data_IF_110817473222
#
_entry.id   IF_110817473222
#
_cell.length_a   1.000
_cell.length_b   1.000
_cell.length_c   1.000
_cell.angle_alpha   90.00
_cell.angle_beta   90.00
_cell.angle_gamma   90.00
#
_symmetry.space_group_name_H-M   'P 1'
#
loop_
_entity.id
_entity.type
_entity.pdbx_description
1 polymer ?
#
# COMPACT_ATOMS: atom_id res chain seq x y z
N UNK A 1 7.19 -4.18 -10.77
CA UNK A 1 6.48 -3.46 -9.88
C UNK A 1 5.44 -3.28 -10.56
N UNK A 2 3.84 -3.20 -9.96
CA UNK A 2 2.72 -3.25 -10.52
C UNK A 2 2.64 -1.53 -11.49
N UNK A 3 3.17 -0.53 -10.81
CA UNK A 3 3.20 0.32 -11.88
C UNK A 3 4.01 1.11 -10.48
N UNK A 4 4.50 2.51 -11.19
CA UNK A 4 5.07 3.32 -10.85
C UNK A 4 4.90 4.83 -9.87
N UNK A 5 4.76 4.60 -8.65
CA UNK A 5 4.48 5.64 -7.35
C UNK A 5 5.50 5.35 -6.48
N UNK A 6 5.47 6.45 -5.87
CA UNK A 6 6.25 6.71 -4.14
C UNK A 6 6.82 5.59 -3.76
N UNK A 7 5.55 4.96 -3.00
CA UNK A 7 5.69 3.35 -2.05
C UNK A 7 6.19 2.09 -3.28
N UNK A 8 6.17 2.35 -4.38
CA UNK A 8 6.65 0.99 -4.54
C UNK A 8 7.81 1.13 -5.13
N UNK A 9 8.17 2.35 -5.63
CA UNK A 9 9.47 2.99 -5.58
C UNK A 9 10.43 2.69 -4.44
N UNK A 10 10.07 3.17 -3.53
CA UNK A 10 10.60 3.05 -2.02
C UNK A 10 10.98 1.71 -1.79
N UNK A 11 9.84 0.66 -2.02
CA UNK A 11 10.29 -0.92 -1.87
C UNK A 11 11.15 -1.46 -2.60
N UNK A 12 11.47 -1.37 -3.94
CA UNK A 12 11.91 -1.84 -5.00
C UNK A 12 13.62 -1.13 -5.02
N UNK A 13 13.64 0.35 -4.26
CA UNK A 13 15.04 0.88 -4.22
C UNK A 13 15.47 0.00 -2.84
N UNK A 14 14.58 -0.46 -1.85
CA UNK A 14 15.31 -1.20 -0.41
C UNK A 14 15.22 -2.13 -1.02
N UNK A 15 14.59 -2.93 -1.56
CA UNK A 15 15.17 -4.51 -2.24
C UNK A 15 16.20 -4.51 -2.64
N UNK A 16 16.54 -3.83 -4.13
CA UNK A 16 18.06 -3.72 -4.85
C UNK A 16 19.10 -3.40 -3.88
N UNK A 17 18.65 -1.88 -2.57
CA UNK A 17 19.63 -2.08 -1.81
C UNK A 17 20.25 -3.06 -1.03
N UNK A 18 19.55 -4.05 -0.55
CA UNK A 18 19.77 -4.80 0.38
C UNK A 18 20.10 -6.47 -0.45
N UNK A 19 20.20 -6.34 -1.36
CA UNK A 19 20.70 -7.41 -2.37
C UNK A 19 21.74 -7.09 -2.73
N UNK A 20 21.75 -5.77 -2.97
CA UNK A 20 23.76 -5.37 -3.31
C UNK A 20 24.57 -5.27 -2.14
N UNK A 21 23.96 -4.85 -0.80
CA UNK A 21 24.61 -4.88 0.40
C UNK A 21 25.07 -6.44 0.44
N UNK A 22 24.47 -7.31 0.59
CA UNK A 22 24.57 -9.05 1.22
C UNK A 22 25.31 -9.66 -0.45
N UNK A 23 25.02 -9.24 -1.66
CA UNK A 23 25.87 -9.77 -2.63
C UNK A 23 27.53 -9.27 -2.00
N UNK A 24 27.59 -8.13 -1.92
CA UNK A 24 29.05 -7.55 -1.25
C UNK A 24 29.57 -8.43 -0.16
N UNK A 25 28.66 -8.17 0.95
CA UNK A 25 29.21 -9.21 2.27
C UNK A 25 29.31 -10.78 2.06
N UNK A 26 28.82 -11.20 0.81
CA UNK A 26 28.71 -12.57 0.66
C UNK A 26 30.00 -13.01 0.00
N UNK A 27 30.01 -12.12 -1.40
CA UNK A 27 31.27 -12.27 -2.46
C UNK A 27 30.40 -12.56 -3.50
N UNK A 28 29.28 -13.15 -3.50
CA UNK A 28 28.25 -13.23 -4.88
C UNK A 28 28.35 -12.21 -5.76
N UNK A 29 27.87 -12.43 -7.04
CA UNK A 29 27.10 -11.47 -7.75
C UNK A 29 25.65 -11.74 -8.13
N UNK A 30 24.83 -10.47 -8.01
CA UNK A 30 23.37 -10.71 -8.32
C UNK A 30 23.01 -10.09 -9.32
N UNK A 31 22.45 -10.58 -10.11
CA UNK A 31 21.77 -9.60 -11.13
C UNK A 31 20.15 -9.31 -11.53
N UNK A 32 20.03 -8.68 -11.03
CA UNK A 32 18.31 -8.01 -11.28
C UNK A 32 17.92 -7.49 -12.22
N UNK A 33 16.49 -7.65 -12.77
CA UNK A 33 15.81 -6.87 -13.54
C UNK A 33 14.96 -6.11 -13.61
N UNK A 34 14.44 -5.01 -13.44
CA UNK A 34 13.30 -4.23 -13.52
C UNK A 34 12.49 -4.10 -14.65
N UNK A 35 11.15 -4.30 -13.77
CA UNK A 35 9.84 -4.47 -15.02
C UNK A 35 9.06 -3.77 -14.43
N UNK A 36 7.98 -2.93 -15.25
CA UNK A 36 7.02 -2.30 -14.69
C UNK A 36 5.86 -2.79 -15.55
N UNK A 37 4.67 -3.04 -14.90
CA UNK A 37 3.49 -3.43 -15.40
C UNK A 37 2.77 -2.71 -15.85
N UNK A 38 2.68 -1.19 -15.38
CA UNK A 38 1.74 -0.04 -15.91
C UNK A 38 0.34 -0.11 -15.50
N UNK A 39 0.30 -1.08 -14.15
CA UNK A 39 -1.09 -1.35 -13.92
C UNK A 39 -1.97 -1.95 -14.80
N UNK A 40 -1.47 -2.56 -15.92
CA UNK A 40 -1.89 -3.40 -16.98
C UNK A 40 -1.64 -5.19 -16.64
N UNK A 41 -2.89 -5.39 -16.55
CA UNK A 41 -2.82 -7.27 -16.56
C UNK A 41 -2.32 -8.20 -17.36
N UNK A 42 -2.64 -7.41 -18.91
CA UNK A 42 -2.05 -7.91 -20.16
C UNK A 42 -0.40 -7.62 -20.01
N UNK A 43 -0.15 -6.47 -19.42
CA UNK A 43 1.66 -6.22 -19.44
C UNK A 43 1.87 -7.21 -18.61
N UNK A 44 1.51 -7.30 -17.17
CA UNK A 44 2.20 -8.10 -16.36
C UNK A 44 2.22 -9.63 -16.63
N UNK A 45 1.18 -10.18 -17.47
CA UNK A 45 1.02 -11.47 -17.71
C UNK A 45 2.57 -11.46 -18.89
N UNK A 46 2.59 -10.49 -19.57
CA UNK A 46 3.52 -10.88 -21.04
C UNK A 46 5.05 -10.73 -19.98
N UNK A 47 5.10 -9.80 -18.96
CA UNK A 47 6.08 -9.83 -17.93
C UNK A 47 6.73 -11.29 -17.53
N UNK A 48 5.57 -11.86 -16.97
CA UNK A 48 4.99 -13.39 -16.60
C UNK A 48 6.05 -13.84 -16.86
N UNK A 49 5.56 -14.16 -18.73
CA UNK A 49 5.96 -15.17 -19.77
C UNK A 49 7.18 -15.10 -20.01
N UNK A 50 7.66 -13.31 -19.65
CA UNK A 50 9.11 -13.38 -20.52
C UNK A 50 10.14 -14.11 -19.05
N UNK A 51 9.43 -13.58 -17.80
CA UNK A 51 10.62 -13.99 -16.43
C UNK A 51 10.81 -15.57 -16.31
N UNK A 52 9.56 -16.05 -16.86
CA UNK A 52 9.70 -17.90 -17.40
C UNK A 52 11.03 -18.02 -18.23
N UNK A 53 10.98 -17.19 -19.39
CA UNK A 53 11.40 -17.63 -20.13
C UNK A 53 13.01 -17.38 -20.53
N UNK A 54 13.57 -16.03 -19.69
CA UNK A 54 14.42 -16.02 -19.24
C UNK A 54 15.48 -16.52 -18.29
N UNK A 55 14.64 -17.10 -17.36
CA UNK A 55 15.24 -18.59 -16.56
C UNK A 55 15.54 -17.54 -15.27
N UNK A 56 15.38 -16.63 -14.32
CA UNK A 56 15.10 -16.41 -13.42
C UNK A 56 15.33 -17.04 -11.98
N UNK A 57 16.00 -16.93 -11.47
CA UNK A 57 16.02 -18.44 -10.09
C UNK A 57 14.97 -17.64 -8.70
N UNK A 58 14.65 -16.22 -8.99
CA UNK A 58 13.90 -15.98 -7.95
C UNK A 58 12.57 -14.31 -8.90
N UNK A 59 11.13 -14.18 -8.69
CA UNK A 59 10.63 -12.80 -8.70
C UNK A 59 10.30 -12.16 -7.60
N UNK A 60 10.51 -10.69 -7.50
CA UNK A 60 10.48 -10.09 -6.22
C UNK A 60 8.81 -9.15 -6.85
N UNK A 61 7.68 -9.40 -7.35
CA UNK A 61 6.74 -8.82 -7.62
C UNK A 61 5.80 -7.93 -6.40
N UNK A 62 6.02 -6.83 -6.79
CA UNK A 62 5.37 -5.51 -6.32
C UNK A 62 4.37 -5.00 -5.95
N UNK A 63 3.45 -5.20 -5.07
CA UNK A 63 1.92 -5.17 -5.48
C UNK A 63 0.72 -6.05 -5.71
N UNK A 64 0.04 -6.01 -5.49
CA UNK A 64 -1.04 -7.53 -5.37
C UNK A 64 -1.51 -7.63 -6.80
N UNK A 65 -1.84 -7.26 -7.68
CA UNK A 65 -1.94 -7.54 -9.28
C UNK A 65 -0.60 -7.81 -9.87
N UNK A 66 0.18 -7.56 -9.60
CA UNK A 66 1.74 -7.99 -10.22
C UNK A 66 1.89 -9.29 -9.21
N UNK A 67 1.56 -9.30 -7.99
CA UNK A 67 1.79 -10.97 -7.56
C UNK A 67 1.19 -11.98 -7.95
N UNK A 68 -0.20 -11.46 -8.26
CA UNK A 68 -1.02 -12.91 -8.47
C UNK A 68 -0.91 -13.23 -9.74
N UNK A 69 -0.29 -12.07 -11.03
CA UNK A 69 0.14 -12.58 -12.64
C UNK A 69 1.35 -13.44 -12.49
N UNK A 70 2.70 -12.62 -11.13
CA UNK A 70 3.56 -13.65 -11.01
C UNK A 70 3.54 -15.20 -10.84
N UNK A 71 2.72 -15.31 -9.75
CA UNK A 71 2.49 -16.49 -8.96
C UNK A 71 1.59 -17.55 -10.18
N UNK A 72 0.87 -16.77 -10.97
CA UNK A 72 0.10 -17.53 -12.03
C UNK A 72 1.56 -18.30 -13.39
N UNK A 73 2.02 -16.97 -13.63
CA UNK A 73 3.22 -17.53 -14.40
C UNK A 73 4.07 -18.65 -14.26
N UNK A 74 4.74 -18.62 -12.64
CA UNK A 74 5.28 -19.02 -12.41
C UNK A 74 5.21 -20.77 -12.06
N UNK A 75 3.83 -21.00 -11.58
CA UNK A 75 3.24 -21.93 -11.20
C UNK A 75 3.57 -23.36 -12.00
N UNK A 76 4.14 -23.81 -13.21
CA UNK A 76 4.31 -24.87 -13.99
C UNK A 76 6.07 -25.24 -13.56
N UNK A 77 6.85 -24.01 -13.39
CA UNK A 77 8.42 -23.97 -13.24
C UNK A 77 8.64 -24.36 -11.40
N UNK A 78 7.98 -23.76 -10.75
CA UNK A 78 7.51 -23.30 -9.22
C UNK A 78 9.26 -22.63 -9.40
N UNK A 79 9.22 -21.34 -9.82
CA UNK A 79 10.04 -20.21 -9.42
C UNK A 79 9.57 -19.75 -8.22
N UNK A 80 10.08 -19.45 -7.75
CA UNK A 80 10.03 -18.82 -6.36
C UNK A 80 9.66 -17.40 -6.70
N UNK A 81 8.14 -16.87 -5.45
CA UNK A 81 7.34 -15.59 -5.69
C UNK A 81 7.55 -15.30 -4.25
N UNK A 82 8.60 -14.28 -4.13
CA UNK A 82 8.57 -13.39 -3.19
C UNK A 82 8.03 -12.06 -2.87
N UNK A 83 6.58 -11.79 -3.23
CA UNK A 83 5.88 -10.77 -3.08
C UNK A 83 6.36 -9.63 -1.98
N UNK A 84 6.15 -8.62 -2.31
CA UNK A 84 6.07 -7.36 -1.43
C UNK A 84 4.81 -6.67 -1.61
N UNK A 85 4.41 -6.15 -0.29
CA UNK A 85 3.49 -4.84 -0.03
C UNK A 85 2.11 -6.00 -0.42
N UNK A 86 2.07 -6.92 -0.06
CA UNK A 86 0.49 -7.66 -0.27
C UNK A 86 -0.12 -7.78 1.31
N UNK A 87 -1.43 -6.47 1.09
CA UNK A 87 -2.14 -6.37 2.01
C UNK A 87 -3.37 -7.38 2.75
N UNK A 88 -3.58 -8.27 1.76
CA UNK A 88 -4.43 -9.46 2.12
C UNK A 88 -3.98 -10.68 1.18
N UNK A 89 -3.14 -11.71 1.81
CA UNK A 89 -2.35 -12.46 0.77
C UNK A 89 -4.07 -13.64 0.53
N UNK A 90 -4.18 -13.79 1.49
CA UNK A 90 -5.19 -14.90 1.37
C UNK A 90 -6.72 -14.22 0.35
N UNK A 91 -6.97 -13.35 0.52
CA UNK A 91 -7.83 -12.40 -0.34
C UNK A 91 -7.30 -12.58 -1.57
N UNK A 92 -6.05 -12.39 -2.12
CA UNK A 92 -5.41 -12.14 -2.91
C UNK A 92 -5.03 -14.00 -3.67
N UNK A 93 -5.92 -15.41 -3.27
CA UNK A 93 -5.13 -16.44 -3.48
C UNK A 93 -3.64 -16.48 -3.69
N UNK A 94 -2.66 -15.62 -2.53
CA UNK A 94 -1.59 -16.07 -2.54
C UNK A 94 -1.20 -16.77 -1.55
N UNK A 95 -1.89 -17.09 -1.04
CA UNK A 95 -1.34 -18.59 -0.12
C UNK A 95 -1.48 -20.05 -0.15
N UNK A 96 -1.04 -20.98 0.90
CA UNK A 96 -1.15 -22.10 0.21
C UNK A 96 -0.31 -22.56 -0.95
N UNK A 97 0.75 -21.94 -1.49
CA UNK A 97 1.17 -22.19 -2.79
C UNK A 97 2.78 -22.61 -1.80
N UNK A 98 3.27 -23.59 -2.57
CA UNK A 98 4.41 -23.95 -1.99
C UNK A 98 5.90 -23.13 -2.68
N UNK A 99 5.82 -22.39 -3.39
CA UNK A 99 6.74 -21.32 -4.49
C UNK A 99 6.03 -19.92 -4.11
N UNK A 100 5.29 -19.58 -3.38
CA UNK A 100 5.07 -18.02 -3.32
C UNK A 100 4.88 -18.33 -1.33
N UNK A 101 5.77 -16.79 -1.41
CA UNK A 101 5.57 -16.33 -0.44
C UNK A 101 5.98 -14.66 -0.29
N UNK A 102 6.18 -13.88 0.68
CA UNK A 102 6.54 -12.62 0.96
C UNK A 102 6.42 -11.92 1.66
N UNK A 103 5.72 -10.80 2.13
CA UNK A 103 5.62 -9.64 2.93
C UNK A 103 4.32 -8.95 2.96
N UNK A 104 3.47 -8.65 3.89
CA UNK A 104 2.20 -8.11 4.13
C UNK A 104 2.57 -6.80 4.73
N UNK A 105 1.43 -6.05 4.30
CA UNK A 105 1.51 -4.44 4.80
C UNK A 105 -0.21 -4.49 5.03
N UNK A 106 -0.29 -5.16 5.65
CA UNK A 106 -2.00 -5.32 6.00
C UNK A 106 -1.86 -4.06 7.19
N UNK A 107 -3.05 -3.54 6.65
CA UNK A 107 -3.70 -2.39 7.46
C UNK A 107 -4.42 -3.00 8.54
N UNK A 108 -4.13 -1.88 9.42
CA UNK A 108 -5.18 -1.51 10.53
C UNK A 108 -6.12 -0.55 10.54
N UNK A 109 -7.07 -0.67 9.67
CA UNK A 109 -8.24 -0.06 8.90
C UNK A 109 -8.82 0.67 10.62
N UNK A 110 -9.12 -0.16 10.89
CA UNK A 110 -9.75 0.11 12.15
C UNK A 110 -9.35 1.22 13.15
N UNK A 111 -7.50 1.34 12.97
CA UNK A 111 -6.75 2.29 14.20
C UNK A 111 -6.88 3.42 13.26
N UNK A 112 -6.96 3.40 11.75
CA UNK A 112 -6.73 4.56 11.55
C UNK A 112 -8.03 5.31 11.67
N UNK A 113 -9.79 4.24 11.67
CA UNK A 113 -10.74 5.08 11.78
C UNK A 113 -10.69 5.71 13.54
N UNK A 114 -10.34 5.15 14.35
CA UNK A 114 -9.90 5.51 15.80
C UNK A 114 -9.12 6.76 15.73
N UNK A 115 -8.64 6.92 14.90
CA UNK A 115 -7.39 8.26 14.89
C UNK A 115 -8.19 9.20 14.21
N UNK A 116 -9.24 9.38 13.61
CA UNK A 116 -10.26 10.00 13.16
C UNK A 116 -11.44 10.80 14.13
N UNK A 117 -11.88 9.06 14.72
CA UNK A 117 -12.82 9.85 15.50
C UNK A 117 -11.93 10.60 16.36
N UNK A 118 -10.79 10.62 17.24
CA UNK A 118 -9.96 11.29 18.16
C UNK A 118 -9.35 12.23 17.73
N UNK A 119 -9.47 13.01 16.57
CA UNK A 119 -9.57 14.01 16.28
C UNK A 119 -10.93 14.74 16.16
N UNK A 120 -11.84 14.35 15.23
CA UNK A 120 -12.82 14.49 15.29
C UNK A 120 -13.90 14.09 15.94
N UNK A 121 -14.59 13.87 17.19
CA UNK A 121 -15.57 12.42 17.16
C UNK A 121 -16.92 13.30 16.70
N UNK A 122 -17.06 14.23 16.59
CA UNK A 122 -18.45 15.06 15.55
C UNK A 122 -18.62 14.08 14.45
N UNK A 123 -17.63 13.79 13.70
CA UNK A 123 -17.53 13.08 12.74
C UNK A 123 -19.14 11.86 12.59
N UNK A 124 -19.58 12.77 11.52
CA UNK A 124 -21.48 12.10 10.78
C UNK A 124 -20.56 11.28 9.96
N UNK A 125 -20.41 11.22 8.96
CA UNK A 125 -20.35 10.79 7.59
C UNK A 125 -18.89 10.35 7.18
N UNK A 126 -18.34 9.51 6.77
CA UNK A 126 -17.02 9.51 6.11
C UNK A 126 -17.13 9.02 4.77
N UNK A 127 -16.14 9.37 3.93
CA UNK A 127 -16.33 8.86 2.20
C UNK A 127 -15.01 8.16 2.33
N UNK A 128 -15.51 7.01 1.63
CA UNK A 128 -14.80 5.80 0.91
C UNK A 128 -14.92 5.79 -0.53
N UNK A 129 -12.95 6.39 -0.22
CA UNK A 129 -12.50 6.43 -1.84
C UNK A 129 -11.90 5.40 -2.02
N UNK A 130 -11.94 4.64 -3.43
CA UNK A 130 -10.77 3.41 -3.49
C UNK A 130 -11.32 2.80 -4.72
N UNK A 131 -10.70 2.03 -5.58
CA UNK A 131 -10.62 1.16 -6.80
C UNK A 131 -11.55 0.07 -6.74
N UNK A 132 -12.33 -0.06 -7.91
CA UNK A 132 -12.96 -1.47 -7.93
C UNK A 132 -12.35 -2.48 -8.30
N UNK A 133 -11.25 -2.01 -9.13
CA UNK A 133 -9.93 -3.01 -9.83
C UNK A 133 -8.69 -3.77 -9.06
N UNK A 134 -8.62 -2.78 -7.83
CA UNK A 134 -7.95 -3.01 -6.74
C UNK A 134 -8.76 -4.19 -5.65
N UNK A 135 -8.16 -5.45 -5.78
CA UNK A 135 -8.31 -6.32 -4.76
C UNK A 135 -7.96 -6.27 -3.20
N UNK A 136 -6.73 -5.63 -2.98
CA UNK A 136 -6.23 -5.30 -2.18
C UNK A 136 -7.16 -3.86 -1.16
N UNK A 137 -7.90 -2.97 -1.84
CA UNK A 137 -8.68 -2.10 -1.15
C UNK A 137 -10.22 -3.20 -0.81
N UNK A 138 -10.12 -4.36 -0.92
CA UNK A 138 -11.65 -5.33 -1.01
C UNK A 138 -11.90 -5.00 0.74
N UNK A 139 -10.68 -5.49 1.61
CA UNK A 139 -10.78 -6.25 2.55
C UNK A 139 -10.69 -4.88 3.66
N UNK A 140 -9.85 -3.97 3.49
CA UNK A 140 -10.19 -2.54 4.64
C UNK A 140 -10.88 -2.07 4.07
N UNK A 141 -12.22 -2.07 3.27
CA UNK A 141 -13.12 -0.57 2.87
C UNK A 141 -13.82 -2.01 3.40
N UNK A 142 -14.31 -3.18 3.56
CA UNK A 142 -15.89 -4.10 4.13
C UNK A 142 -15.03 -3.55 5.72
N UNK A 143 -14.35 -3.95 6.38
CA UNK A 143 -13.34 -3.74 7.98
C UNK A 143 -14.27 -2.46 8.24
N UNK A 144 -13.93 -1.10 7.28
CA UNK A 144 -13.90 0.32 7.29
C UNK A 144 -15.94 0.40 7.23
N UNK A 145 -16.65 -0.09 6.55
CA UNK A 145 -17.92 -0.36 6.76
C UNK A 145 -18.60 -1.16 7.67
N UNK A 146 -17.73 -2.37 8.21
CA UNK A 146 -18.08 -2.65 9.58
C UNK A 146 -18.24 -2.01 10.62
N UNK A 147 -16.72 -1.05 11.00
CA UNK A 147 -16.63 -0.52 12.14
C UNK A 147 -17.31 0.60 12.20
N UNK A 148 -17.95 1.70 11.08
CA UNK A 148 -18.74 2.70 10.63
C UNK A 148 -20.38 2.09 11.19
N UNK A 149 -20.61 1.22 10.85
CA UNK A 149 -21.84 0.58 10.82
C UNK A 149 -22.10 0.11 12.49
N UNK A 150 -21.22 -0.33 12.92
CA UNK A 150 -21.14 -0.61 14.61
C UNK A 150 -21.00 0.92 15.31
N UNK A 151 -20.60 2.05 14.46
CA UNK A 151 -19.77 2.88 15.45
C UNK A 151 -21.40 4.06 15.43
N UNK A 152 -22.44 3.43 14.62
CA UNK A 152 -23.32 4.24 13.46
C UNK A 152 -23.43 5.51 12.99
N UNK A 153 -21.80 5.69 12.23
CA UNK A 153 -21.39 6.82 11.44
C UNK A 153 -21.95 6.21 10.07
N UNK A 154 -22.47 7.54 9.37
CA UNK A 154 -22.75 7.28 7.88
C UNK A 154 -21.68 7.33 6.76
N UNK A 155 -21.37 6.44 5.93
CA UNK A 155 -20.03 6.78 4.90
C UNK A 155 -21.42 6.58 3.42
N UNK A 156 -20.23 7.34 2.60
CA UNK A 156 -20.50 7.42 1.42
C UNK A 156 -19.63 7.05 0.70
N UNK A 157 -19.40 6.31 -0.66
CA UNK A 157 -18.56 5.58 -1.20
C UNK A 157 -18.24 6.37 -2.73
N UNK A 158 -16.90 6.64 -2.87
CA UNK A 158 -16.63 6.87 -4.26
C UNK A 158 -15.88 5.95 -5.20
N UNK A 159 -15.58 5.50 -6.25
CA UNK A 159 -14.93 4.67 -6.72
C UNK A 159 -14.89 5.32 -7.96
N UNK A 160 -13.28 4.72 -8.76
CA UNK A 160 -12.93 5.40 -9.61
C UNK A 160 -11.58 3.96 -10.58
N UNK A 161 -11.87 3.60 -11.68
CA UNK A 161 -10.36 2.32 -11.95
C UNK A 161 -9.80 3.83 -12.96
N UNK A 162 -9.78 5.03 -12.99
CA UNK A 162 -8.75 5.95 -13.09
C UNK A 162 -8.79 7.13 -12.80
N UNK A 163 -7.57 7.78 -12.82
CA UNK A 163 -7.24 8.91 -11.98
C UNK A 163 -8.41 10.04 -12.25
N UNK A 164 -8.56 10.32 -13.59
CA UNK A 164 -10.45 11.11 -13.61
C UNK A 164 -11.23 10.60 -12.86
N UNK A 165 -11.34 9.19 -13.07
CA UNK A 165 -12.52 8.89 -11.65
C UNK A 165 -12.58 9.20 -10.31
N UNK A 166 -11.42 8.93 -9.98
CA UNK A 166 -10.92 9.23 -8.85
C UNK A 166 -11.13 10.44 -8.04
N UNK A 167 -10.44 11.34 -8.88
CA UNK A 167 -10.83 12.89 -8.85
C UNK A 167 -12.29 13.59 -8.70
N UNK A 168 -12.96 12.66 -10.04
CA UNK A 168 -14.59 12.86 -9.71
C UNK A 168 -15.26 12.59 -8.22
N UNK A 169 -14.77 11.34 -7.98
CA UNK A 169 -15.62 10.62 -6.81
C UNK A 169 -14.84 11.75 -5.33
N UNK A 170 -13.94 11.72 -5.46
CA UNK A 170 -13.03 12.29 -4.67
C UNK A 170 -13.92 14.17 -4.15
N UNK A 171 -14.12 14.99 -5.56
CA UNK A 171 -14.86 15.94 -5.52
C UNK A 171 -16.49 15.61 -5.18
N UNK A 172 -17.11 15.05 -5.60
CA UNK A 172 -18.31 14.29 -5.69
C UNK A 172 -18.68 14.00 -3.37
N UNK A 173 -17.39 13.71 -2.84
CA UNK A 173 -17.53 14.06 -1.47
C UNK A 173 -17.80 15.52 -0.80
N UNK A 174 -17.09 16.19 -1.55
CA UNK A 174 -17.64 17.83 -0.85
C UNK A 174 -19.10 17.93 -0.37
N UNK A 175 -19.07 18.40 0.51
CA UNK A 175 -19.93 19.01 1.01
C UNK A 175 -20.99 17.38 1.44
N UNK A 176 -20.69 16.41 1.77
CA UNK A 176 -21.32 15.08 1.83
C UNK A 176 -20.48 14.42 2.98
N UNK A 177 -19.01 13.80 3.44
CA UNK A 177 -18.69 13.73 3.81
C UNK A 177 -17.43 14.88 4.84
N UNK A 178 -17.41 14.45 6.33
CA UNK A 178 -17.11 14.91 7.11
C UNK A 178 -15.28 14.84 6.92
N UNK A 179 -14.86 13.65 7.15
CA UNK A 179 -13.59 12.56 6.51
C UNK A 179 -14.07 11.85 5.41
N UNK A 180 -12.53 11.79 5.12
CA UNK A 180 -12.23 10.85 3.79
C UNK A 180 -11.38 9.55 4.26
N UNK A 181 -11.58 8.55 3.99
CA UNK A 181 -10.44 7.22 4.16
C UNK A 181 -10.22 6.60 2.85
N UNK A 182 -9.02 6.19 2.71
CA UNK A 182 -8.89 5.06 1.25
C UNK A 182 -7.64 4.23 1.58
N UNK A 183 -7.67 3.18 1.44
CA UNK A 183 -6.63 1.80 1.86
C UNK A 183 -5.72 2.52 0.91
N UNK A 184 -4.24 1.30 1.21
CA UNK A 184 -3.57 1.43 0.07
C UNK A 184 -3.47 0.98 -1.24
N UNK A 185 -4.31 1.75 -1.80
CA UNK A 185 -5.16 1.84 -3.19
C UNK A 185 -4.02 2.55 -4.31
N UNK A 186 -3.88 1.58 -5.18
CA UNK A 186 -2.90 2.15 -6.19
C UNK A 186 -3.14 3.56 -7.10
N UNK A 187 -4.49 3.14 -7.55
CA UNK A 187 -5.26 3.74 -8.35
C UNK A 187 -5.54 5.40 -7.64
N UNK A 188 -6.02 5.20 -6.16
CA UNK A 188 -6.33 6.43 -5.91
C UNK A 188 -4.74 7.33 -5.30
N UNK A 189 -3.82 6.30 -4.85
CA UNK A 189 -2.44 6.91 -4.96
C UNK A 189 -1.54 7.70 -6.01
N UNK A 190 -1.80 6.91 -7.32
CA UNK A 190 -2.10 8.10 -8.30
C UNK A 190 -2.50 9.37 -8.78
N UNK A 191 -3.63 9.46 -8.14
CA UNK A 191 -4.28 10.49 -8.07
C UNK A 191 -4.07 11.16 -6.85
N UNK A 192 -3.35 10.60 -5.52
CA UNK A 192 -3.26 11.34 -4.39
C UNK A 192 -3.23 13.03 -3.79
N UNK A 193 -1.98 13.34 -5.07
CA UNK A 193 -1.82 14.79 -5.17
C UNK A 193 -3.43 15.92 -4.92
N UNK A 194 -3.56 15.88 -6.75
CA UNK A 194 -4.90 16.44 -6.79
C UNK A 194 -6.30 16.00 -6.01
N UNK A 195 -6.28 14.71 -5.36
CA UNK A 195 -7.40 14.36 -4.25
C UNK A 195 -7.06 15.08 -3.17
N UNK A 196 -5.89 15.38 -2.65
CA UNK A 196 -5.90 15.69 -1.05
C UNK A 196 -5.90 17.66 -1.05
N UNK A 197 -5.20 18.03 -2.32
CA UNK A 197 -5.41 19.70 -2.80
C UNK A 197 -7.23 19.51 -2.28
N UNK A 198 -8.27 19.01 -3.46
CA UNK A 198 -9.50 19.17 -3.58
C UNK A 198 -10.09 18.76 -1.99
N UNK A 199 -9.63 17.87 -1.39
CA UNK A 199 -10.46 17.75 -0.33
C UNK A 199 -9.84 18.76 0.91
N UNK A 200 -8.70 19.13 1.14
CA UNK A 200 -7.80 20.31 1.75
C UNK A 200 -8.80 21.53 1.61
N UNK A 201 -9.05 22.47 0.47
CA UNK A 201 -9.31 22.79 -0.01
C UNK A 201 -10.84 23.04 0.72
N UNK A 202 -11.43 22.07 0.48
CA UNK A 202 -12.94 21.88 1.37
C UNK A 202 -13.01 21.71 2.53
N UNK A 203 -11.88 21.58 3.35
CA UNK A 203 -11.98 21.45 5.27
C UNK A 203 -11.93 20.19 5.16
N UNK A 204 -11.66 19.20 4.28
CA UNK A 204 -12.33 17.67 4.31
C UNK A 204 -10.68 16.64 5.10
N UNK A 205 -10.25 16.55 6.15
CA UNK A 205 -8.91 15.71 6.26
C UNK A 205 -9.41 14.40 5.56
N UNK A 206 -8.42 13.78 5.08
CA UNK A 206 -8.16 12.83 4.11
C UNK A 206 -6.80 11.58 4.81
N UNK A 207 -7.43 10.57 5.10
CA UNK A 207 -6.74 9.54 5.97
C UNK A 207 -6.65 8.32 5.18
N UNK A 208 -5.46 7.86 5.42
CA UNK A 208 -5.22 7.03 4.17
C UNK A 208 -4.11 5.82 4.53
N UNK A 209 -4.41 4.75 3.72
CA UNK A 209 -2.92 3.53 3.93
C UNK A 209 -1.65 3.44 4.58
N UNK A 210 -1.38 4.69 3.88
CA UNK A 210 0.12 4.28 3.08
C UNK A 210 0.58 6.09 3.59
N UNK A 211 1.74 6.20 3.81
CA UNK A 211 2.88 6.93 4.16
C UNK A 211 2.80 8.00 3.04
N UNK A 212 3.21 7.48 1.67
CA UNK A 212 3.24 8.08 0.99
C UNK A 212 2.25 8.87 0.20
N UNK A 213 0.92 8.83 0.53
CA UNK A 213 -0.03 9.16 0.48
C UNK A 213 -0.55 10.60 1.07
N UNK A 214 0.34 10.88 2.23
CA UNK A 214 0.93 11.94 3.41
C UNK A 214 1.40 12.77 2.97
N UNK A 215 3.03 12.14 2.05
CA UNK A 215 3.72 13.06 1.79
C UNK A 215 3.13 13.60 0.46
N UNK A 216 2.17 13.01 -0.09
CA UNK A 216 1.46 13.78 -1.62
C UNK A 216 -0.08 14.89 -1.18
N UNK A 217 0.08 14.59 0.20
CA UNK A 217 -0.44 16.08 0.82
C UNK A 217 -1.77 15.51 1.39
N UNK A 218 -2.28 14.12 1.55
CA UNK A 218 -3.04 13.73 2.46
C UNK A 218 -2.66 13.97 4.19
N UNK A 219 -3.81 14.39 4.98
CA UNK A 219 -3.38 14.92 6.40
C UNK A 219 -2.60 13.46 7.32
N UNK A 220 -3.29 12.53 7.10
CA UNK A 220 -2.58 11.00 8.08
C UNK A 220 -2.46 10.12 7.46
N UNK A 221 -2.17 8.91 8.19
CA UNK A 221 -1.83 7.39 8.32
C UNK A 221 -1.62 6.62 9.34
N UNK A 222 -1.62 5.44 9.72
CA UNK A 222 -0.85 4.62 10.49
C UNK A 222 -0.65 3.37 9.32
N UNK A 223 0.51 3.10 9.36
CA UNK A 223 0.75 2.47 8.05
C UNK A 223 2.27 1.35 8.62
N UNK A 224 2.93 0.55 7.98
CA UNK A 224 4.54 0.14 7.84
C UNK A 224 5.45 1.39 7.17
N UNK A 225 6.56 0.71 7.49
CA UNK A 225 7.65 1.68 6.51
C UNK A 225 8.10 0.56 5.92
N UNK A 226 8.02 1.07 4.84
CA UNK A 226 8.45 0.38 3.24
C UNK A 226 9.60 0.23 2.64
N UNK A 227 10.47 0.51 3.56
CA UNK A 227 11.79 0.27 3.48
C UNK A 227 12.82 -0.57 4.25
N UNK A 228 11.99 -0.73 5.32
CA UNK A 228 11.94 -2.14 5.83
C UNK A 228 11.31 -3.16 5.62
N UNK A 229 9.91 -3.27 4.73
CA UNK A 229 9.62 -4.34 4.39
C UNK A 229 10.22 -4.87 3.01
N UNK A 230 11.22 -3.77 2.47
CA UNK A 230 11.86 -3.97 1.19
C UNK A 230 13.23 -4.51 1.52
N UNK A 231 13.69 -4.69 2.48
CA UNK A 231 14.57 -4.96 3.01
C UNK A 231 14.45 -6.29 3.57
N UNK A 232 13.50 -6.17 4.26
CA UNK A 232 12.73 -7.90 4.70
C UNK A 232 12.55 -8.75 3.50
N UNK A 233 11.41 -8.02 2.18
CA UNK A 233 11.48 -8.88 1.53
C UNK A 233 12.98 -9.47 0.47
N UNK A 234 14.29 -8.68 0.45
CA UNK A 234 15.01 -9.00 -0.06
C UNK A 234 16.36 -9.93 0.78
N UNK A 235 16.05 -10.46 1.92
CA UNK A 235 16.33 -10.90 2.97
C UNK A 235 15.68 -12.44 2.63
N UNK A 236 14.79 -12.54 2.65
CA UNK A 236 13.63 -13.46 2.13
C UNK A 236 13.85 -14.51 1.32
N UNK A 237 14.04 -13.45 -0.08
CA UNK A 237 14.34 -14.26 -1.68
C UNK A 237 16.49 -15.07 -1.10
N UNK A 238 16.91 -13.68 -0.66
CA UNK A 238 18.31 -14.92 0.01
C UNK A 238 18.53 -16.12 0.50
N UNK A 239 17.35 -16.03 1.55
CA UNK A 239 16.95 -17.32 2.37
C UNK A 239 16.75 -18.43 1.30
N UNK A 240 15.31 -18.03 0.60
CA UNK A 240 14.73 -18.75 -0.30
C UNK A 240 15.87 -19.69 -0.86
N UNK A 241 16.82 -18.75 -1.90
CA UNK A 241 17.80 -19.14 -2.56
C UNK A 241 19.46 -19.85 -2.14
N UNK A 242 18.95 -19.77 -1.06
CA UNK A 242 20.64 -20.89 -0.32
C UNK A 242 19.89 -21.98 0.10
N UNK A 243 18.52 -21.94 0.75
CA UNK A 243 18.21 -23.24 1.87
C UNK A 243 17.14 -23.85 0.78
N UNK A 244 16.48 -23.33 -0.37
CA UNK A 244 15.60 -23.74 -0.82
C UNK A 244 14.38 -24.18 -0.28
N UNK A 245 13.75 -23.61 1.07
CA UNK A 245 13.15 -23.68 1.76
C UNK A 245 12.22 -22.10 1.80
N UNK A 246 11.16 -21.64 1.23
CA UNK A 246 9.90 -21.28 0.98
C UNK A 246 9.17 -21.12 2.59
N UNK A 247 9.29 -19.99 3.44
CA UNK A 247 8.98 -20.02 4.27
C UNK A 247 6.98 -19.54 4.58
N UNK A 248 6.47 -19.53 5.48
CA UNK A 248 5.26 -18.35 5.13
C UNK A 248 5.31 -16.94 5.29
N UNK A 249 4.53 -16.44 4.71
CA UNK A 249 4.85 -14.80 4.76
C UNK A 249 4.82 -14.11 5.91
N UNK A 250 5.26 -13.09 6.02
CA UNK A 250 5.68 -11.65 7.12
C UNK A 250 4.87 -10.91 6.73
N UNK A 251 4.24 -10.97 8.26
CA UNK A 251 3.26 -9.14 8.39
C UNK A 251 4.40 -8.29 8.91
N UNK A 252 4.79 -7.19 8.22
CA UNK A 252 5.07 -6.20 8.93
C UNK A 252 4.33 -5.66 10.23
N UNK A 253 5.37 -5.03 10.59
CA UNK A 253 5.08 -4.38 12.33
C UNK A 253 4.63 -2.83 11.49
N UNK A 254 3.11 -2.47 11.75
CA UNK A 254 2.71 -1.56 11.48
C UNK A 254 2.53 -0.48 12.62
N UNK A 255 1.98 0.28 13.07
CA UNK A 255 1.73 1.18 14.32
C UNK A 255 2.43 2.75 14.05
N UNK A 256 2.99 2.74 12.92
CA UNK A 256 3.86 4.29 12.42
C UNK A 256 2.75 5.32 12.15
N UNK A 257 2.50 6.32 12.72
CA UNK A 257 1.60 7.51 12.42
C UNK A 257 2.16 8.62 11.44
N UNK A 258 2.12 8.75 10.23
CA UNK A 258 2.36 9.73 9.59
C UNK A 258 1.51 11.20 9.66
N UNK A 259 1.75 12.31 9.60
CA UNK A 259 1.32 13.19 9.74
C UNK A 259 1.89 14.23 8.63
N UNK A 260 1.02 14.85 8.04
CA UNK A 260 1.66 16.04 6.97
C UNK A 260 1.10 17.44 8.08
N UNK A 261 2.09 18.23 7.87
CA UNK A 261 1.86 19.29 9.17
C UNK A 261 1.64 20.41 8.04
N UNK A 262 1.57 20.35 7.03
CA UNK A 262 1.22 21.51 6.46
C UNK A 262 -0.51 21.26 6.02
N UNK A 263 -0.76 20.46 5.43
CA UNK A 263 -2.30 19.87 5.54
C UNK A 263 -3.12 19.86 6.27
N UNK A 264 -2.39 19.75 7.90
CA UNK A 264 -2.72 19.88 9.64
C UNK A 264 -2.87 21.38 9.58
N UNK A 265 -2.19 22.19 9.57
CA UNK A 265 -2.59 23.69 9.37
C UNK A 265 -3.66 24.04 8.37
N UNK A 266 -3.76 23.80 7.12
CA UNK A 266 -4.75 24.24 6.70
C UNK A 266 -5.44 24.30 6.72
N UNK A 267 -5.79 22.62 7.37
CA UNK A 267 -7.64 22.30 7.73
C UNK A 267 -7.43 22.94 9.45
N UNK A 268 -6.58 23.49 9.87
CA UNK A 268 -6.51 24.00 11.48
C UNK A 268 -6.79 22.58 12.44
N UNK A 269 -6.24 21.86 12.24
CA UNK A 269 -5.95 20.58 12.84
C UNK A 269 -5.13 20.76 13.91
N UNK A 270 -5.26 19.99 14.88
CA UNK A 270 -4.73 19.66 15.92
C UNK A 270 -4.29 18.39 16.25
N UNK A 271 -3.31 17.83 16.10
CA UNK A 271 -2.74 16.12 16.20
C UNK A 271 -2.27 15.78 17.39
N UNK A 272 -2.02 16.51 18.70
CA UNK A 272 -1.11 16.38 19.78
C UNK A 272 -1.58 14.92 19.73
N UNK A 273 -2.96 14.66 20.23
CA UNK A 273 -3.48 13.81 20.40
C UNK A 273 -2.74 12.02 19.77
N UNK A 274 -2.31 12.16 18.61
CA UNK A 274 -1.71 10.86 18.02
C UNK A 274 -1.13 10.51 18.89
N UNK A 275 0.21 10.78 19.19
CA UNK A 275 0.99 10.99 20.38
C UNK A 275 0.81 9.90 21.46
N UNK A 276 -0.32 9.73 21.69
CA UNK A 276 -0.67 9.34 22.84
C UNK A 276 -1.54 7.67 22.59
N UNK A 277 -1.41 7.96 21.25
CA UNK A 277 -1.99 6.10 20.28
C UNK A 277 -0.95 5.47 19.73
N UNK A 278 0.19 6.00 19.00
CA UNK A 278 1.28 4.98 19.02
C UNK A 278 2.40 5.33 19.16
N UNK A 279 3.46 4.67 19.48
CA UNK A 279 4.86 5.03 19.65
C UNK A 279 5.72 5.73 18.98
N UNK A 280 5.26 5.95 18.10
CA UNK A 280 6.08 6.96 16.89
C UNK A 280 4.79 7.91 15.86
N UNK A 281 5.27 8.75 16.11
CA UNK A 281 4.84 9.62 15.41
C UNK A 281 5.94 10.58 14.03
N UNK A 282 5.55 10.58 12.85
CA UNK A 282 6.29 11.37 11.80
C UNK A 282 5.34 12.26 11.69
N UNK A 283 6.35 13.34 11.35
CA UNK A 283 5.95 14.71 10.70
C UNK A 283 6.76 14.98 9.31
N UNK A 284 5.63 15.07 8.16
CA UNK A 284 5.89 15.31 7.06
C UNK A 284 5.50 17.00 6.40
N UNK A 285 6.63 16.93 5.33
CA UNK A 285 5.27 18.15 4.41
C UNK A 285 5.09 17.32 2.66
N UNK A 286 4.19 18.31 2.56
CA UNK A 286 3.72 17.77 0.91
C UNK A 286 5.21 17.98 0.33
N UNK A 287 5.48 16.69 -0.10
CA UNK A 287 6.57 16.68 -1.33
C UNK A 287 6.00 16.90 -2.59
N UNK A 288 6.37 17.81 -3.77
CA UNK A 288 6.32 17.93 -5.18
C UNK A 288 6.96 17.14 -6.49
#
# INVERSE_FOLDING_TARGET
>A
QQLDHASLDEIRTAVEAELDAKAAEKGITIEYKDFNGQNDATTLNQIGTQVVSDGYDAVVPIATLAAQCMANACAEDQIPVVYAAISDPAAADLTGLDYVTGTSDALNTQFILDMMLTINPDVKTVGLLYSNSEANSTTPIAEAKAYLDEKGIAYVEGTGNTNDEIMSAAANMVGKADAVFTPTDNVVMAAAAAVSETLTEAGIPFYTGADSFVTAGAFATCGVNYTELGTYTADMVLDILESGNVPEYHVMDGGIITVNTETAAALGIDYAAFSDMASQVVEVTTQQ
#
